data_IF_319449756884
#
_entry.id   IF_319449756884
#
_cell.length_a   1.000
_cell.length_b   1.000
_cell.length_c   1.000
_cell.angle_alpha   90.00
_cell.angle_beta   90.00
_cell.angle_gamma   90.00
#
_symmetry.space_group_name_H-M   'P 1'
#
loop_
_entity.id
_entity.type
_entity.pdbx_description
1 polymer ?
#
# COMPACT_ATOMS: atom_id res chain seq x y z
N UNK A 1 10.26 -6.88 15.52
CA UNK A 1 9.57 -5.54 14.83
C UNK A 1 9.30 -6.56 13.08
N UNK A 2 8.17 -6.75 12.44
CA UNK A 2 8.18 -7.10 11.85
C UNK A 2 7.62 -5.95 10.79
N UNK A 3 8.55 -5.97 9.50
CA UNK A 3 8.76 -4.86 8.32
C UNK A 3 7.99 -5.17 7.34
N UNK A 4 7.66 -3.91 6.40
CA UNK A 4 6.73 -4.33 5.42
C UNK A 4 7.26 -5.29 4.31
N UNK A 5 8.63 -5.61 5.01
CA UNK A 5 9.00 -7.19 3.31
C UNK A 5 8.79 -8.48 4.01
N UNK A 6 8.52 -8.42 5.80
CA UNK A 6 8.21 -9.63 6.52
C UNK A 6 6.74 -10.16 6.12
N UNK A 7 5.92 -8.90 6.24
CA UNK A 7 4.36 -9.27 6.30
C UNK A 7 3.77 -7.76 5.08
N UNK A 8 3.98 -8.15 3.64
CA UNK A 8 3.66 -7.00 2.77
C UNK A 8 2.17 -6.90 2.33
N UNK A 9 1.06 -8.03 3.33
CA UNK A 9 -0.27 -7.95 2.90
C UNK A 9 -0.76 -7.41 4.15
N UNK A 10 -0.03 -7.12 5.43
CA UNK A 10 -0.33 -6.44 6.46
C UNK A 10 -0.96 -5.17 6.51
N UNK A 11 -0.78 -4.09 5.14
CA UNK A 11 -1.87 -2.82 5.10
C UNK A 11 -3.01 -3.36 4.68
N UNK A 12 -4.44 -2.66 4.40
CA UNK A 12 -5.57 -2.79 3.88
C UNK A 12 -5.51 -3.09 2.27
N UNK A 13 -6.33 -3.71 1.74
CA UNK A 13 -6.73 -4.04 0.61
C UNK A 13 -6.88 -2.41 0.33
N UNK A 14 -6.02 -2.27 -1.25
CA UNK A 14 -6.59 -0.76 -1.60
C UNK A 14 -8.01 -0.74 -2.23
N UNK A 15 -8.29 0.26 -2.12
CA UNK A 15 -10.26 0.88 -2.44
C UNK A 15 -9.60 1.58 -3.96
N UNK A 16 -8.79 1.64 -4.26
CA UNK A 16 -8.80 1.92 -5.91
C UNK A 16 -8.53 0.54 -6.57
N UNK A 17 -8.41 -0.70 -6.38
CA UNK A 17 -8.35 -1.92 -6.82
C UNK A 17 -9.14 -3.08 -6.84
N UNK A 18 -9.37 -3.50 -7.63
CA UNK A 18 -10.33 -4.95 -7.02
C UNK A 18 -9.66 -5.87 -6.98
N UNK A 19 -8.22 -5.77 -6.42
CA UNK A 19 -6.90 -6.94 -6.57
C UNK A 19 -6.50 -7.01 -5.24
N UNK A 20 -6.25 -8.38 -4.47
CA UNK A 20 -5.90 -8.52 -3.16
C UNK A 20 -4.39 -7.87 -3.26
N UNK A 21 -3.72 -8.14 -4.24
CA UNK A 21 -1.94 -7.72 -3.98
C UNK A 21 -2.08 -6.36 -4.05
N UNK A 22 -2.84 -5.41 -4.18
CA UNK A 22 -2.47 -3.60 -3.82
C UNK A 22 -3.29 -3.08 -2.84
N UNK A 23 -2.47 -2.50 -1.98
CA UNK A 23 -2.10 -2.62 -0.83
C UNK A 23 -2.45 -0.80 -0.66
N UNK A 24 -2.84 -0.40 0.34
CA UNK A 24 -2.98 1.00 0.98
C UNK A 24 -1.68 1.46 2.05
N UNK A 25 -0.53 1.78 1.81
CA UNK A 25 0.03 1.94 3.17
C UNK A 25 -0.34 3.14 4.03
N UNK A 26 -1.24 3.40 4.90
CA UNK A 26 -1.15 5.18 5.02
C UNK A 26 -0.09 5.26 6.72
N UNK A 27 0.50 6.17 6.31
CA UNK A 27 1.98 6.95 7.01
C UNK A 27 1.84 8.40 7.10
N UNK A 28 1.63 9.49 8.00
CA UNK A 28 1.72 10.65 8.28
C UNK A 28 0.63 11.76 7.63
N UNK A 29 -0.69 10.81 7.32
CA UNK A 29 -1.54 11.52 6.18
C UNK A 29 -1.37 11.18 4.89
N UNK A 30 -0.35 10.51 4.24
CA UNK A 30 -0.47 9.97 3.20
C UNK A 30 -0.66 8.84 3.26
N UNK A 31 -1.08 8.48 1.65
CA UNK A 31 -1.22 7.46 1.10
C UNK A 31 -0.31 6.86 0.30
N UNK A 32 0.02 5.49 0.77
CA UNK A 32 0.89 4.82 -0.62
C UNK A 32 0.29 3.75 -0.89
N UNK A 33 0.47 3.54 -2.59
CA UNK A 33 -0.46 2.37 -2.99
C UNK A 33 0.89 1.67 -3.85
N UNK A 34 0.80 0.40 -3.11
CA UNK A 34 1.73 -0.52 -3.46
C UNK A 34 1.07 -1.84 -4.01
N UNK A 35 1.72 -2.54 -4.79
CA UNK A 35 1.27 -4.53 -5.50
C UNK A 35 2.67 -4.98 -5.03
N UNK A 36 1.93 -5.87 -4.51
CA UNK A 36 2.65 -7.02 -4.10
C UNK A 36 3.47 -7.97 -5.35
N UNK A 37 4.04 -8.59 -5.60
CA UNK A 37 3.97 -9.20 -7.17
C UNK A 37 5.78 -9.81 -7.36
N UNK A 38 5.48 -11.35 -7.10
CA UNK A 38 6.32 -12.26 -6.31
C UNK A 38 7.48 -11.39 -5.53
N UNK A 39 8.46 -11.31 -5.45
CA UNK A 39 8.96 -11.01 -4.50
C UNK A 39 9.27 -10.05 -4.01
N UNK A 40 8.62 -8.64 -5.09
CA UNK A 40 8.59 -7.59 -4.73
C UNK A 40 7.55 -6.42 -4.34
N UNK A 41 8.12 -5.59 -4.10
CA UNK A 41 7.04 -4.10 -3.59
C UNK A 41 7.03 -3.13 -4.72
N UNK A 42 6.09 -3.08 -6.02
CA UNK A 42 5.96 -2.02 -6.66
C UNK A 42 5.48 -0.98 -5.68
N UNK A 43 5.74 -0.27 -5.86
CA UNK A 43 5.07 1.71 -5.11
C UNK A 43 4.72 2.42 -6.17
N UNK A 44 3.32 2.60 -6.78
CA UNK A 44 2.33 2.95 -7.98
C UNK A 44 2.73 4.26 -7.57
N UNK A 45 2.07 4.81 -6.40
CA UNK A 45 1.78 6.41 -6.13
C UNK A 45 1.59 6.74 -4.55
N UNK A 46 1.89 7.58 -4.63
CA UNK A 46 2.04 8.81 -2.96
C UNK A 46 1.47 9.86 -3.05
N UNK A 47 0.31 9.79 -2.27
CA UNK A 47 -0.31 11.44 -2.42
C UNK A 47 -0.82 11.41 -0.55
N UNK A 48 -1.00 12.48 -0.46
CA UNK A 48 -1.78 13.09 0.67
C UNK A 48 -3.06 13.37 0.52
N UNK A 49 -3.69 12.85 1.77
CA UNK A 49 -5.33 12.89 1.22
C UNK A 49 -5.76 14.46 1.79
N UNK A 50 -6.36 15.36 1.11
CA UNK A 50 -6.34 16.51 0.90
C UNK A 50 -8.38 16.24 0.64
N UNK A 51 -9.05 16.76 2.37
CA UNK A 51 -10.13 16.98 2.10
C UNK A 51 -11.04 18.49 1.20
N UNK A 52 -11.34 17.91 -0.35
CA UNK A 52 -11.99 18.91 -0.71
C UNK A 52 -12.98 19.61 -0.18
#
# INVERSE_FOLDING_TARGET
>A
MASLLDNPYRCRKSEYFDDENYRDLIYKGYTIIYKVQNETIMILEIFKWQKR
#
